data_IF_435916650709
#
_entry.id   IF_435916650709
#
_cell.length_a   1.000
_cell.length_b   1.000
_cell.length_c   1.000
_cell.angle_alpha   90.00
_cell.angle_beta   90.00
_cell.angle_gamma   90.00
#
_symmetry.space_group_name_H-M   'P 1'
#
loop_
_entity.id
_entity.type
_entity.pdbx_description
1 polymer ?
#
# COMPACT_ATOMS: atom_id res chain seq x y z
N UNK A 1 -6.03 7.31 14.82
CA UNK A 1 -5.56 7.46 16.33
C UNK A 1 -3.99 7.62 16.07
N UNK A 2 -3.48 6.15 15.65
CA UNK A 2 -1.87 5.63 15.56
C UNK A 2 -1.19 7.00 14.92
N UNK A 3 -1.90 7.42 13.55
CA UNK A 3 -1.18 8.57 12.72
C UNK A 3 -1.18 9.63 12.98
N UNK A 4 -2.77 10.18 14.31
CA UNK A 4 -2.31 11.40 14.41
C UNK A 4 -1.00 11.26 16.12
N UNK A 5 -0.84 10.35 16.33
CA UNK A 5 0.06 10.40 17.42
C UNK A 5 1.54 10.41 16.86
N UNK A 6 1.53 9.33 16.11
CA UNK A 6 3.26 10.06 15.28
C UNK A 6 2.99 10.71 14.37
N UNK A 7 2.07 12.01 13.91
CA UNK A 7 2.14 13.16 13.39
C UNK A 7 2.68 14.29 14.49
N UNK A 8 2.35 14.07 15.70
CA UNK A 8 2.37 14.95 16.82
C UNK A 8 3.69 14.50 17.39
N UNK A 9 3.98 13.61 17.31
CA UNK A 9 5.38 13.03 17.79
C UNK A 9 6.43 13.52 16.62
N UNK A 10 6.36 13.40 15.27
CA UNK A 10 7.08 14.00 14.30
C UNK A 10 7.45 15.38 14.34
N UNK A 11 6.52 16.44 14.63
CA UNK A 11 6.15 17.57 14.75
C UNK A 11 7.44 18.12 15.63
N UNK A 12 7.05 17.37 16.78
CA UNK A 12 8.09 17.51 18.34
C UNK A 12 9.23 17.14 18.06
N UNK A 13 9.50 16.45 17.13
CA UNK A 13 10.64 15.97 17.35
C UNK A 13 11.80 16.51 16.08
N UNK A 14 11.50 17.58 15.30
CA UNK A 14 12.01 17.98 14.10
C UNK A 14 12.37 19.13 14.20
N UNK A 15 13.36 19.90 13.66
CA UNK A 15 13.65 21.12 13.96
C UNK A 15 12.49 21.58 12.37
N UNK A 16 11.90 21.16 11.66
CA UNK A 16 10.59 21.31 10.84
C UNK A 16 9.65 22.29 11.54
N UNK A 17 9.27 21.63 12.27
CA UNK A 17 7.73 22.15 13.35
C UNK A 17 8.41 23.41 14.12
N UNK A 18 9.81 23.45 14.03
CA UNK A 18 9.92 24.81 14.98
C UNK A 18 9.47 25.69 14.58
N UNK A 19 9.17 25.85 12.99
CA UNK A 19 8.87 27.52 12.45
C UNK A 19 7.52 27.49 12.40
N UNK A 20 6.88 27.79 11.39
CA UNK A 20 5.37 28.48 10.76
C UNK A 20 5.11 26.78 10.34
N UNK A 21 5.50 26.21 9.78
CA UNK A 21 5.50 24.78 8.91
C UNK A 21 5.44 23.58 9.81
N UNK A 22 4.15 23.25 9.79
CA UNK A 22 4.43 21.94 10.12
C UNK A 22 4.50 20.49 9.18
N UNK A 23 4.97 19.32 9.93
CA UNK A 23 4.77 17.83 8.97
C UNK A 23 3.19 17.43 9.13
N UNK A 24 2.84 17.44 7.76
CA UNK A 24 1.75 16.73 7.82
C UNK A 24 1.78 15.20 7.14
N UNK A 25 0.89 14.30 7.89
CA UNK A 25 1.03 12.87 7.58
C UNK A 25 -0.31 12.64 6.77
N UNK A 26 -0.59 12.58 5.10
CA UNK A 26 -1.41 12.17 4.55
C UNK A 26 -1.99 10.65 4.44
N UNK A 27 -2.64 10.26 4.65
CA UNK A 27 -3.72 9.18 4.67
C UNK A 27 -4.75 8.69 3.34
N UNK A 28 -4.80 8.89 2.48
CA UNK A 28 -5.97 9.08 1.37
C UNK A 28 -6.32 7.40 1.51
N UNK A 29 -5.40 6.49 1.60
CA UNK A 29 -5.94 5.15 1.46
C UNK A 29 -6.71 4.47 2.91
N UNK A 30 -6.42 5.02 4.10
CA UNK A 30 -7.26 4.71 5.33
C UNK A 30 -8.36 4.37 5.52
N UNK A 31 -9.05 4.78 4.61
CA UNK A 31 -10.86 4.08 4.74
C UNK A 31 -11.42 3.21 3.51
N UNK A 32 -10.21 2.70 3.27
CA UNK A 32 -10.23 1.92 2.00
C UNK A 32 -10.27 0.64 2.39
N UNK A 33 -10.89 -0.11 1.29
CA UNK A 33 -10.39 -1.62 1.58
C UNK A 33 -9.38 -2.27 0.52
N UNK A 34 -8.56 -3.51 0.43
CA UNK A 34 -7.95 -3.78 -0.58
C UNK A 34 -8.59 -3.53 -1.78
N UNK A 35 -9.06 -4.01 -1.92
CA UNK A 35 -10.56 -3.92 -3.26
C UNK A 35 -10.69 -2.15 -3.81
N UNK A 36 -11.38 -1.88 -3.14
CA UNK A 36 -11.04 0.28 -3.36
C UNK A 36 -10.00 0.30 -3.95
N UNK A 37 -8.88 0.06 -2.72
CA UNK A 37 -7.07 0.54 -3.32
C UNK A 37 -6.60 0.13 -4.36
N UNK A 38 -7.58 -1.00 -5.26
CA UNK A 38 -6.95 -1.47 -6.51
C UNK A 38 -7.85 -0.72 -7.42
N UNK A 39 -9.22 -0.68 -7.13
CA UNK A 39 -9.71 0.35 -7.92
C UNK A 39 -9.61 1.66 -7.96
N UNK A 40 -9.31 1.90 -7.24
CA UNK A 40 -8.43 3.60 -7.30
C UNK A 40 -7.24 3.48 -8.05
N UNK A 41 -6.67 2.80 -7.66
CA UNK A 41 -5.27 2.86 -8.73
C UNK A 41 -5.17 2.33 -10.01
N UNK A 42 -6.54 1.84 -10.34
CA UNK A 42 -6.41 1.19 -11.83
C UNK A 42 -7.24 3.21 -12.66
N UNK A 43 -8.00 3.44 -11.70
CA UNK A 43 -8.30 5.01 -11.92
C UNK A 43 -6.98 5.88 -12.48
N UNK A 44 -6.04 5.40 -11.87
CA UNK A 44 -4.81 6.23 -12.06
C UNK A 44 -3.18 5.76 -12.68
N UNK A 45 -3.94 4.79 -13.28
CA UNK A 45 -3.15 3.75 -14.31
C UNK A 45 -2.32 3.10 -14.10
N UNK A 46 -2.00 2.88 -12.35
CA UNK A 46 -0.87 2.28 -11.79
C UNK A 46 -0.73 0.53 -12.48
N UNK A 47 0.51 0.63 -13.08
CA UNK A 47 0.53 -0.56 -13.00
C UNK A 47 1.30 -1.60 -12.54
N UNK A 48 0.02 -2.55 -12.02
CA UNK A 48 -0.10 -3.29 -10.76
C UNK A 48 1.65 -5.01 -11.12
N UNK A 49 1.62 -4.93 -12.37
CA UNK A 49 2.78 -6.13 -12.88
C UNK A 49 4.05 -5.92 -12.38
N UNK A 50 4.26 -4.80 -12.43
CA UNK A 50 6.04 -4.09 -11.89
C UNK A 50 5.31 -3.82 -10.46
N UNK A 51 4.52 -3.66 -9.20
CA UNK A 51 4.61 -3.68 -7.66
C UNK A 51 4.93 -5.09 -7.42
N UNK A 52 5.24 -5.26 -5.99
CA UNK A 52 4.97 -6.62 -5.34
C UNK A 52 5.15 -6.43 -3.90
N UNK A 53 4.42 -7.19 -3.22
CA UNK A 53 3.47 -7.29 -2.27
C UNK A 53 4.07 -8.93 -1.34
N UNK A 54 4.67 -9.90 -2.05
CA UNK A 54 4.98 -11.16 -1.57
C UNK A 54 5.89 -10.64 -0.56
N UNK A 55 5.92 -11.70 0.90
CA UNK A 55 6.95 -11.81 1.65
C UNK A 55 8.13 -12.73 1.49
N UNK A 56 7.83 -13.90 0.25
CA UNK A 56 8.83 -14.81 -0.01
C UNK A 56 9.26 -15.37 -1.38
N UNK A 57 9.23 -14.33 -1.68
CA UNK A 57 9.76 -14.30 -3.98
C UNK A 57 10.55 -15.33 -3.72
N UNK A 58 10.40 -15.76 -5.44
CA UNK A 58 11.56 -16.80 -5.43
C UNK A 58 12.80 -16.02 -5.97
N UNK A 59 13.81 -15.89 -6.08
CA UNK A 59 14.47 -16.20 -7.28
C UNK A 59 14.73 -15.34 -8.16
N UNK A 60 13.98 -15.56 -9.15
CA UNK A 60 13.57 -15.14 -9.89
C UNK A 60 12.67 -13.59 -9.58
N UNK A 61 11.99 -13.65 -8.74
CA UNK A 61 11.35 -12.43 -8.65
C UNK A 61 9.63 -12.55 -8.54
N UNK A 62 8.87 -14.38 -8.80
CA UNK A 62 7.81 -14.46 -8.56
C UNK A 62 7.49 -14.36 -7.34
N UNK A 63 6.23 -13.77 -7.20
CA UNK A 63 5.48 -13.85 -6.20
C UNK A 63 5.04 -15.76 -5.21
N UNK A 64 5.56 -16.09 -4.12
CA UNK A 64 4.70 -17.04 -3.91
C UNK A 64 3.62 -17.61 -4.34
N UNK A 65 2.51 -16.14 -4.33
CA UNK A 65 0.93 -17.04 -4.12
C UNK A 65 0.70 -17.47 -2.73
N UNK A 66 0.94 -17.62 -1.77
CA UNK A 66 0.77 -18.44 -0.41
C UNK A 66 1.00 -17.48 1.07
N UNK A 67 1.76 -17.09 0.96
CA UNK A 67 1.62 -15.60 2.03
C UNK A 67 0.71 -15.22 2.20
N UNK A 68 0.63 -14.36 3.43
CA UNK A 68 -0.60 -13.48 4.01
C UNK A 68 -0.59 -12.48 2.80
N UNK A 69 0.26 -12.02 2.51
CA UNK A 69 0.50 -10.66 1.54
C UNK A 69 -0.47 -10.91 0.21
N UNK A 70 0.02 -12.28 -0.40
CA UNK A 70 -0.32 -12.70 -1.74
C UNK A 70 -1.50 -13.15 -1.51
N UNK A 71 -2.08 -13.75 -0.24
CA UNK A 71 -3.40 -14.32 -0.35
C UNK A 71 -4.35 -12.97 -0.54
N UNK A 72 -3.82 -12.18 0.39
CA UNK A 72 -4.50 -10.77 0.54
C UNK A 72 -4.91 -9.88 -0.75
N UNK A 73 -3.98 -9.88 -1.69
CA UNK A 73 -3.64 -9.20 -2.83
C UNK A 73 -4.43 -10.25 -4.07
N UNK A 74 -4.58 -11.62 -4.51
CA UNK A 74 -5.29 -11.89 -5.16
C UNK A 74 -6.56 -12.06 -4.77
N UNK A 75 -7.09 -11.69 -3.03
CA UNK A 75 -8.64 -11.82 -3.23
C UNK A 75 -8.79 -9.74 -3.70
N UNK A 76 -7.95 -9.23 -3.02
CA UNK A 76 -8.39 -7.28 -3.14
C UNK A 76 -8.61 -7.73 -5.21
N UNK A 77 -8.07 -8.24 -5.58
CA UNK A 77 -7.82 -8.15 -7.41
C UNK A 77 -8.99 -8.81 -7.65
N UNK A 78 -9.42 -10.15 -7.05
CA UNK A 78 -11.09 -10.63 -7.40
C UNK A 78 -12.17 -9.74 -6.93
N UNK A 79 -11.88 -9.21 -5.77
CA UNK A 79 -13.19 -8.19 -5.65
C UNK A 79 -13.06 -7.21 -6.21
N UNK A 80 -12.06 -6.70 -6.66
CA UNK A 80 -11.90 -5.35 -7.59
C UNK A 80 -12.73 -5.77 -8.96
N UNK A 81 -12.94 -6.89 -9.18
CA UNK A 81 -12.71 -7.31 -10.38
C UNK A 81 -12.31 -6.83 -11.69
N UNK A 82 -10.58 -7.02 -10.95
CA UNK A 82 -9.30 -6.41 -12.06
C UNK A 82 -8.78 -7.40 -11.71
N UNK A 83 -8.35 -7.73 -13.21
CA UNK A 83 -6.84 -8.52 -14.03
C UNK A 83 -6.01 -8.52 -12.95
N UNK A 84 -5.57 -9.70 -11.89
CA UNK A 84 -4.23 -9.47 -11.31
C UNK A 84 -2.91 -9.91 -12.15
N UNK A 85 -2.01 -8.98 -12.78
CA UNK A 85 -1.05 -9.22 -13.04
C UNK A 85 0.11 -9.71 -13.26
N UNK A 86 0.13 -10.36 -11.68
CA UNK A 86 1.37 -11.00 -11.02
C UNK A 86 1.29 -11.80 -10.68
N UNK A 87 2.88 -11.77 -11.21
CA UNK A 87 3.56 -13.64 -11.80
C UNK A 87 3.55 -14.39 -10.42
N UNK A 88 3.03 -15.26 -10.56
CA UNK A 88 3.23 -16.34 -9.25
C UNK A 88 4.13 -17.64 -9.55
N UNK A 89 4.67 -17.84 -8.45
CA UNK A 89 5.14 -19.67 -8.64
C UNK A 89 4.17 -20.54 -9.56
#
# INVERSE_FOLDING_TARGET
EFIEAFEKMANEATKFSQGEQKIKIHTPLINLNKAEIIIEGSKLNVNYAITHSCYDPSADGLSCGACDACILRKEGFKAAGVMDPTRYI
#
